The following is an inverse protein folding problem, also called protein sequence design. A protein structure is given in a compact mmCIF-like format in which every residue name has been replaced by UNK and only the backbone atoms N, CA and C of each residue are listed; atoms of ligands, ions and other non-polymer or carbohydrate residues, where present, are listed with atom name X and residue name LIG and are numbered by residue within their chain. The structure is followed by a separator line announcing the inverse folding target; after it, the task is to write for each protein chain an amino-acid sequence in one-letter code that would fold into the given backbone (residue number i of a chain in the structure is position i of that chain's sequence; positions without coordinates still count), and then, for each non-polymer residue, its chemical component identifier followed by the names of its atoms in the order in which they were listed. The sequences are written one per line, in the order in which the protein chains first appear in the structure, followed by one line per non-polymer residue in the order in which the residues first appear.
data_IF_607101706887
#
_entry.id   IF_607101706887
#
_cell.length_a   1.000
_cell.length_b   1.000
_cell.length_c   1.000
_cell.angle_alpha   90.00
_cell.angle_beta   90.00
_cell.angle_gamma   90.00
#
_symmetry.space_group_name_H-M   'P 1'
#
loop_
_entity.id
_entity.type
_entity.pdbx_description
1 polymer ?
#
# COMPACT_ATOMS: atom_id res chain seq x y z
N UNK A 1 13.07 5.57 0.58
CA UNK A 1 13.58 4.81 2.25
C UNK A 1 13.95 3.89 1.71
N UNK A 2 14.89 3.06 1.83
CA UNK A 2 14.92 1.20 2.81
C UNK A 2 14.72 1.17 4.01
N UNK A 3 13.83 0.06 4.33
CA UNK A 3 13.32 -0.11 5.21
C UNK A 3 14.81 -0.98 6.22
N UNK A 4 14.33 -0.34 7.78
CA UNK A 4 15.59 -0.80 8.38
C UNK A 4 14.95 -1.68 9.51
N UNK A 5 14.09 -1.10 10.24
CA UNK A 5 13.42 -1.38 11.70
C UNK A 5 11.96 -1.17 11.53
N UNK A 6 11.31 -1.77 13.05
CA UNK A 6 9.56 -1.72 12.94
C UNK A 6 9.68 -1.41 14.09
N UNK A 7 8.70 -1.02 14.84
CA UNK A 7 8.39 -0.54 16.01
C UNK A 7 7.08 -1.01 15.84
N UNK A 8 5.95 -1.97 17.23
CA UNK A 8 5.03 -2.47 17.00
C UNK A 8 4.29 -1.84 18.40
N UNK A 9 2.78 -1.80 18.72
CA UNK A 9 2.33 -1.65 19.57
C UNK A 9 0.73 -2.32 19.32
N UNK A 10 0.66 -3.12 20.44
CA UNK A 10 -0.15 -4.39 20.11
C UNK A 10 -1.31 -4.07 21.20
N UNK A 11 -2.45 -4.10 20.76
CA UNK A 11 -3.73 -4.13 21.40
C UNK A 11 -4.58 -4.88 21.64
N UNK A 12 -4.78 -5.75 22.93
CA UNK A 12 -6.19 -6.80 22.91
C UNK A 12 -7.08 -6.83 23.86
N UNK A 13 -8.07 -7.41 23.45
CA UNK A 13 -8.83 -7.85 24.78
C UNK A 13 -8.32 -8.44 25.93
N UNK A 14 -8.70 -8.86 27.17
CA UNK A 14 -8.84 -10.06 27.87
C UNK A 14 -7.66 -10.88 27.29
N UNK A 15 -6.69 -11.66 27.06
CA UNK A 15 -5.94 -12.90 26.70
C UNK A 15 -6.32 -14.12 27.62
N UNK A 16 -7.24 -14.14 28.89
CA UNK A 16 -7.55 -15.30 29.33
C UNK A 16 -8.86 -15.95 28.52
N UNK A 17 -9.26 -15.00 27.47
CA UNK A 17 -10.40 -15.41 26.46
C UNK A 17 -9.83 -16.02 25.71
N UNK A 18 -9.78 -17.49 25.21
CA UNK A 18 -9.28 -18.40 23.95
C UNK A 18 -9.48 -17.48 23.03
N UNK A 19 -10.83 -16.93 22.62
CA UNK A 19 -10.44 -16.18 20.96
C UNK A 19 -9.71 -14.76 20.97
N UNK A 20 -9.81 -14.18 21.79
CA UNK A 20 -8.57 -13.17 22.34
C UNK A 20 -7.08 -13.41 21.91
N UNK A 21 -6.89 -14.83 22.92
CA UNK A 21 -5.29 -15.29 22.92
C UNK A 21 -5.05 -15.65 21.50
N UNK A 22 -5.61 -16.21 20.70
CA UNK A 22 -6.02 -17.11 19.25
C UNK A 22 -5.77 -15.66 18.57
N UNK A 23 -6.47 -14.55 18.16
CA UNK A 23 -5.80 -13.33 17.70
C UNK A 23 -4.88 -12.92 17.93
N UNK A 24 -4.46 -12.81 18.88
CA UNK A 24 -2.95 -12.24 19.33
C UNK A 24 -2.01 -13.08 18.77
N UNK A 25 -2.27 -14.53 18.90
CA UNK A 25 -1.01 -15.62 18.58
C UNK A 25 -0.92 -15.35 16.91
N UNK A 26 -1.92 -15.05 16.04
CA UNK A 26 -2.25 -14.95 14.68
C UNK A 26 -1.81 -13.99 14.23
N UNK A 27 -1.87 -12.57 15.14
CA UNK A 27 -1.29 -11.46 14.58
C UNK A 27 0.07 -11.42 15.10
N UNK A 28 0.90 -11.81 15.85
CA UNK A 28 1.98 -12.30 16.59
C UNK A 28 2.83 -13.09 14.95
N UNK A 29 2.69 -14.17 14.70
CA UNK A 29 2.76 -14.98 13.51
C UNK A 29 3.27 -13.86 12.31
N UNK A 30 1.79 -13.56 11.91
CA UNK A 30 1.69 -12.95 10.60
C UNK A 30 2.92 -11.62 10.67
N UNK A 31 2.85 -10.84 11.66
CA UNK A 31 4.01 -9.95 11.80
C UNK A 31 5.84 -10.30 11.46
N UNK A 32 5.60 -11.73 12.45
CA UNK A 32 7.16 -12.43 12.45
C UNK A 32 7.41 -12.95 11.10
N UNK A 33 6.56 -13.29 10.29
CA UNK A 33 6.41 -14.00 8.86
C UNK A 33 6.90 -12.63 8.11
N UNK A 34 6.08 -12.13 8.04
CA UNK A 34 6.15 -10.76 7.51
C UNK A 34 7.73 -9.61 7.41
N UNK A 35 7.73 -9.72 8.88
CA UNK A 35 9.03 -9.11 9.35
C UNK A 35 10.38 -9.85 8.41
N UNK A 36 10.30 -11.27 8.94
CA UNK A 36 11.74 -12.25 8.23
C UNK A 36 11.81 -11.89 7.12
N UNK A 37 10.44 -11.89 6.40
CA UNK A 37 10.78 -12.14 5.16
C UNK A 37 11.26 -10.60 4.47
N UNK A 38 10.56 -9.52 4.58
CA UNK A 38 11.06 -8.16 4.10
C UNK A 38 12.51 -7.71 4.62
N UNK A 39 12.73 -8.71 5.42
CA UNK A 39 14.29 -8.13 6.05
C UNK A 39 14.16 -6.55 7.24
N UNK A 40 12.85 -6.63 7.31
CA UNK A 40 12.44 -5.20 8.46
C UNK A 40 12.27 -5.62 10.25
N UNK A 41 13.07 -6.04 11.04
CA UNK A 41 13.10 -6.63 12.37
C UNK A 41 12.11 -6.07 12.65
N UNK A 42 11.79 -5.84 13.96
CA UNK A 42 10.90 -5.52 15.21
C UNK A 42 12.18 -5.24 16.25
N UNK A 43 12.44 -4.21 16.54
CA UNK A 43 13.23 -3.64 17.26
C UNK A 43 13.14 -2.74 18.74
N UNK A 44 11.64 -2.52 18.82
CA UNK A 44 10.85 -2.11 19.96
C UNK A 44 9.52 -2.39 19.81
N UNK A 45 8.42 -2.17 21.11
CA UNK A 45 7.01 -2.32 21.04
C UNK A 45 6.46 -2.90 22.04
N UNK A 46 5.17 -2.42 22.54
CA UNK A 46 4.60 -2.70 23.71
C UNK A 46 3.31 -3.56 23.39
N UNK A 47 3.02 -4.52 24.30
CA UNK A 47 1.71 -5.37 24.49
C UNK A 47 0.80 -4.17 25.39
N UNK A 48 -0.20 -4.07 25.03
CA UNK A 48 -1.17 -3.74 26.36
C UNK A 48 -2.80 -5.03 26.06
N UNK A 49 -3.08 -5.60 26.97
CA UNK A 49 -3.70 -6.79 27.26
C UNK A 49 -5.31 -5.77 28.21
N UNK A 50 -6.29 -6.57 27.97
CA UNK A 50 -7.22 -6.24 28.83
C UNK A 50 -8.51 -5.22 28.51
N UNK A 51 -7.90 -4.29 27.58
CA UNK A 51 -8.72 -3.46 26.76
C UNK A 51 -10.03 -3.63 26.22
N UNK A 52 -10.83 -3.50 27.74
CA UNK A 52 -12.28 -3.85 27.59
C UNK A 52 -13.34 -3.05 27.79
N UNK A 53 -14.74 -3.03 27.26
CA UNK A 53 -15.48 -2.09 28.10
C UNK A 53 -17.20 -3.09 28.17
N UNK A 54 -17.33 -3.32 29.29
CA UNK A 54 -18.63 -4.05 29.39
C UNK A 54 -18.36 -5.61 29.45
N UNK A 55 -17.21 -6.09 29.50
CA UNK A 55 -16.91 -7.58 29.15
C UNK A 55 -16.68 -7.69 27.67
N UNK A 56 -16.77 -6.52 26.97
CA UNK A 56 -16.68 -6.58 25.44
C UNK A 56 -15.25 -6.23 25.11
N UNK A 57 -14.60 -6.68 24.64
CA UNK A 57 -12.82 -6.58 23.96
C UNK A 57 -13.13 -5.90 23.14
N UNK A 58 -12.20 -4.67 23.06
CA UNK A 58 -11.66 -3.98 21.38
C UNK A 58 -11.35 -5.28 20.49
N UNK A 59 -11.47 -5.10 19.06
CA UNK A 59 -10.95 -5.69 17.60
C UNK A 59 -9.59 -5.53 18.65
N UNK A 60 -8.79 -6.46 17.62
CA UNK A 60 -7.11 -6.87 17.50
C UNK A 60 -6.95 -5.49 17.05
N UNK A 61 -6.13 -4.92 17.34
CA UNK A 61 -5.36 -3.68 17.14
C UNK A 61 -3.88 -3.46 17.21
N UNK A 62 -2.97 -3.87 16.54
CA UNK A 62 -1.57 -3.66 16.07
C UNK A 62 -1.63 -2.94 15.31
N UNK A 63 -0.59 -1.76 15.76
CA UNK A 63 -0.01 -0.80 15.44
C UNK A 63 1.31 -0.82 15.40
N UNK A 64 1.26 -0.62 13.62
CA UNK A 64 3.46 -1.27 13.19
C UNK A 64 3.68 0.72 12.76
N UNK A 65 4.76 0.81 13.48
CA UNK A 65 5.80 2.42 12.93
C UNK A 65 6.72 1.88 12.30
N UNK A 66 7.06 2.41 11.08
CA UNK A 66 8.70 1.67 10.20
C UNK A 66 9.17 3.01 10.20
N UNK A 67 10.86 2.84 10.35
CA UNK A 67 11.98 3.38 10.16
C UNK A 67 13.01 2.91 8.93
N UNK A 68 12.81 4.02 8.26
CA UNK A 68 13.52 3.48 7.08
C UNK A 68 14.60 5.14 6.59
N UNK A 69 15.75 4.53 6.03
CA UNK A 69 16.90 5.11 5.92
C UNK A 69 16.69 5.49 4.35
N UNK A 70 16.67 6.91 3.81
CA UNK A 70 17.27 7.85 2.81
C UNK A 70 18.66 8.13 2.60
N UNK A 71 19.29 7.44 1.76
CA UNK A 71 20.76 7.48 1.65
C UNK A 71 21.48 9.28 1.13
N UNK A 72 20.50 9.89 -0.04
CA UNK A 72 20.22 11.35 -0.33
C UNK A 72 19.41 11.60 -0.16
N UNK A 73 19.35 12.15 0.08
CA UNK A 73 17.56 13.59 0.72
C UNK A 73 17.32 14.41 -0.75
N UNK A 74 18.48 14.83 -1.22
CA UNK A 74 18.16 15.18 -2.42
C UNK A 74 17.01 14.29 -3.54
N UNK A 75 17.19 12.91 -3.79
CA UNK A 75 17.01 12.38 -4.14
C UNK A 75 15.28 11.55 -3.74
N UNK A 76 14.66 12.59 -2.63
CA UNK A 76 13.49 12.18 -2.07
C UNK A 76 12.35 12.85 -3.15
N UNK A 77 11.34 12.21 -3.41
CA UNK A 77 10.54 12.26 -4.05
C UNK A 77 8.86 12.56 -2.83
N UNK A 78 7.81 13.06 -3.59
CA UNK A 78 6.23 13.40 -3.15
C UNK A 78 5.30 12.87 -3.75
N UNK A 79 4.38 13.03 -3.18
CA UNK A 79 3.00 12.21 -3.54
C UNK A 79 2.51 13.27 -5.04
N UNK A 80 2.58 14.66 -5.07
CA UNK A 80 2.06 15.76 -5.50
C UNK A 80 2.49 15.43 -6.96
N UNK A 81 1.33 15.73 -7.91
CA UNK A 81 1.93 15.44 -9.71
C UNK A 81 2.69 16.38 -10.28
N UNK A 82 3.59 16.47 -10.65
CA UNK A 82 4.80 17.55 -11.12
C UNK A 82 4.44 18.36 -12.61
N UNK A 83 4.25 17.77 -13.50
CA UNK A 83 4.17 17.64 -14.58
C UNK A 83 3.19 17.67 -15.43
N UNK A 84 2.22 18.98 -15.99
CA UNK A 84 1.47 18.17 -17.18
C UNK A 84 1.39 17.83 -18.28
N UNK A 85 1.50 16.48 -18.54
CA UNK A 85 1.58 15.46 -20.06
C UNK A 85 2.33 14.68 -19.57
N UNK A 86 2.79 14.66 -18.69
CA UNK A 86 3.98 13.23 -17.81
C UNK A 86 2.80 12.22 -17.85
N UNK A 87 2.85 11.18 -17.76
CA UNK A 87 2.10 9.42 -17.77
C UNK A 87 2.30 9.14 -16.72
N UNK A 88 1.05 8.39 -16.02
CA UNK A 88 1.06 7.78 -14.54
C UNK A 88 0.17 6.63 -15.08
N UNK A 89 1.60 5.75 -13.97
CA UNK A 89 0.98 4.44 -14.23
C UNK A 89 0.70 4.10 -12.68
N UNK A 90 -0.21 2.43 -12.37
CA UNK A 90 -0.46 2.00 -11.37
C UNK A 90 0.23 0.92 -11.54
N UNK A 91 0.99 0.78 -10.75
CA UNK A 91 2.32 -0.46 -9.94
C UNK A 91 1.69 -1.13 -9.54
N UNK A 92 1.93 -2.58 -9.68
CA UNK A 92 1.13 -3.66 -8.90
C UNK A 92 -0.20 -4.20 -9.85
N UNK A 93 -0.22 -5.36 -9.50
CA UNK A 93 -1.64 -5.44 -9.77
C UNK A 93 -3.12 -5.69 -9.29
N UNK A 94 -4.02 -5.17 -9.69
CA UNK A 94 -5.64 -4.79 -9.30
C UNK A 94 -6.54 -6.04 -9.68
N UNK A 95 -6.77 -6.47 -8.36
CA UNK A 95 -7.95 -7.55 -8.22
C UNK A 95 -8.97 -7.13 -7.70
N UNK A 96 -9.73 -6.02 -7.51
CA UNK A 96 -10.02 -5.57 -7.35
C UNK A 96 -10.54 -6.10 -6.07
N UNK A 97 -10.38 -5.89 -4.77
CA UNK A 97 -10.63 -6.69 -3.39
C UNK A 97 -11.47 -5.25 -2.76
N UNK A 98 -12.86 -5.51 -2.59
CA UNK A 98 -13.20 -4.46 -2.20
C UNK A 98 -13.56 -4.97 -0.47
N UNK A 99 -13.64 -6.25 0.15
CA UNK A 99 -14.36 -6.73 1.09
C UNK A 99 -13.32 -5.87 2.41
N UNK A 100 -13.82 -5.14 3.42
CA UNK A 100 -13.28 -4.33 4.56
C UNK A 100 -12.62 -3.60 4.16
N UNK A 101 -12.86 -2.56 2.86
CA UNK A 101 -12.79 -1.67 2.72
C UNK A 101 -13.87 -0.54 2.56
N UNK A 102 -13.07 0.94 2.19
CA UNK A 102 -13.82 1.93 2.72
C UNK A 102 -15.08 1.83 2.00
N UNK A 103 -14.63 1.71 0.42
CA UNK A 103 -16.10 1.52 -0.58
C UNK A 103 -17.61 0.73 0.02
N UNK A 104 -16.99 -0.78 0.87
CA UNK A 104 -17.68 -1.58 1.07
C UNK A 104 -18.43 -1.25 2.54
N UNK A 105 -17.65 -0.37 3.30
CA UNK A 105 -17.95 0.06 4.44
C UNK A 105 -19.02 0.97 4.50
N UNK A 106 -18.61 1.85 3.84
CA UNK A 106 -19.66 3.37 3.42
C UNK A 106 -20.51 3.39 2.59
N UNK A 107 -19.98 2.74 1.13
CA UNK A 107 -20.86 3.16 0.28
C UNK A 107 -22.04 1.56 0.35
N UNK A 108 -21.51 0.62 0.26
CA UNK A 108 -22.19 -0.82 0.18
C UNK A 108 -23.18 -1.10 1.38
N UNK A 109 -22.46 -0.47 2.86
CA UNK A 109 -22.72 -0.45 4.32
C UNK A 109 -22.36 -2.32 4.30
N UNK A 110 -21.69 -2.57 4.08
CA UNK A 110 -21.15 -4.21 4.28
C UNK A 110 -20.08 -4.01 5.44
N UNK A 111 -19.58 -4.84 6.22
CA UNK A 111 -18.96 -4.89 7.23
C UNK A 111 -18.01 -6.51 6.98
N UNK A 112 -18.20 -7.48 5.72
CA UNK A 112 -17.47 -8.76 5.94
C UNK A 112 -16.73 -8.74 5.02
N UNK A 113 -16.29 -10.19 4.91
CA UNK A 113 -15.35 -10.68 4.19
C UNK A 113 -14.20 -10.71 4.68
N UNK A 114 -13.11 -11.49 4.29
CA UNK A 114 -11.84 -11.11 4.43
C UNK A 114 -10.50 -9.95 4.30
N UNK A 115 -9.68 -9.83 4.87
CA UNK A 115 -8.98 -8.83 4.08
C UNK A 115 -8.37 -9.35 2.72
N UNK A 116 -7.83 -8.55 1.93
CA UNK A 116 -7.01 -8.81 0.87
C UNK A 116 -6.00 -9.67 0.83
N UNK A 117 -5.82 -10.74 0.24
CA UNK A 117 -4.39 -11.50 0.24
C UNK A 117 -3.04 -10.90 -0.06
N UNK A 118 -2.30 -11.38 0.99
CA UNK A 118 -0.83 -11.12 0.61
C UNK A 118 0.42 -11.69 0.04
N UNK A 119 0.58 -11.46 -0.57
CA UNK A 119 2.15 -11.74 -1.39
C UNK A 119 3.16 -10.87 -1.26
N UNK A 120 3.72 -11.48 -0.15
CA UNK A 120 5.39 -11.05 0.32
C UNK A 120 6.44 -11.00 -0.75
N UNK A 121 6.71 -12.22 -1.62
CA UNK A 121 7.23 -11.55 -2.64
C UNK A 121 6.91 -10.71 -3.47
N UNK A 122 5.94 -10.05 -3.90
CA UNK A 122 5.63 -9.31 -4.75
C UNK A 122 5.51 -8.12 -4.10
N UNK A 123 5.24 -7.96 -2.74
CA UNK A 123 5.77 -6.83 -1.64
C UNK A 123 6.72 -6.36 -1.85
N UNK A 124 7.53 -6.76 -1.19
CA UNK A 124 9.49 -7.22 -1.61
C UNK A 124 9.84 -6.35 -2.86
N UNK A 125 9.64 -7.42 -3.97
CA UNK A 125 9.82 -7.27 -5.48
C UNK A 125 9.22 -5.57 -5.86
N UNK A 126 8.15 -5.20 -5.72
CA UNK A 126 7.64 -3.99 -6.20
C UNK A 126 8.18 -3.32 -5.46
N UNK A 127 8.14 -2.96 -3.91
CA UNK A 127 8.84 -2.04 -3.04
C UNK A 127 10.35 -1.63 -3.83
N UNK A 128 11.36 -3.01 -3.53
CA UNK A 128 12.98 -2.62 -4.24
C UNK A 128 12.92 -2.07 -5.64
N UNK A 129 11.69 -2.66 -6.55
CA UNK A 129 11.79 -1.71 -8.17
C UNK A 129 11.74 -0.29 -7.88
N UNK A 130 10.44 -0.03 -7.02
CA UNK A 130 10.21 1.48 -6.82
C UNK A 130 11.42 2.31 -6.52
N UNK A 131 11.97 1.79 -5.37
CA UNK A 131 13.38 2.33 -4.92
C UNK A 131 14.56 2.54 -6.23
N UNK A 132 14.45 1.54 -6.32
CA UNK A 132 15.26 1.60 -8.28
C UNK A 132 14.84 2.40 -8.92
N UNK A 133 13.36 2.41 -9.14
CA UNK A 133 13.28 3.94 -10.01
C UNK A 133 13.66 5.17 -9.97
N UNK A 134 13.57 5.34 -8.16
CA UNK A 134 13.47 6.45 -7.96
C UNK A 134 15.29 6.86 -7.58
N UNK A 135 15.85 5.93 -7.10
CA UNK A 135 17.37 5.79 -7.28
C UNK A 135 18.07 6.85 -8.90
N UNK A 136 17.19 5.74 -9.56
CA UNK A 136 17.57 6.11 -10.97
C UNK A 136 17.21 7.59 -12.06
N UNK A 137 16.50 8.49 -11.01
CA UNK A 137 15.48 9.54 -11.08
C UNK A 137 14.63 9.14 -12.66
N UNK A 138 13.91 7.90 -12.74
CA UNK A 138 12.97 7.62 -13.51
C UNK A 138 11.65 8.03 -13.49
N UNK A 139 11.19 8.07 -12.26
CA UNK A 139 9.81 8.92 -11.86
C UNK A 139 10.01 10.28 -11.03
N UNK A 140 8.79 10.76 -11.40
CA UNK A 140 8.67 12.17 -10.50
C UNK A 140 8.27 12.33 -9.29
N UNK A 141 7.24 11.31 -9.09
CA UNK A 141 6.05 10.93 -7.65
C UNK A 141 6.13 9.89 -7.61
N UNK A 142 5.92 9.34 -6.27
CA UNK A 142 5.20 8.31 -5.98
C UNK A 142 3.84 8.59 -4.83
N UNK A 143 3.22 7.30 -4.62
CA UNK A 143 2.36 7.18 -3.34
C UNK A 143 1.68 6.04 -3.70
N UNK A 144 1.44 5.24 -2.81
CA UNK A 144 1.41 3.81 -2.36
C UNK A 144 -0.24 4.25 -2.50
N UNK A 145 -0.91 2.93 -2.78
CA UNK A 145 -2.56 2.83 -2.55
C UNK A 145 -2.89 2.09 -2.06
N UNK A 146 -3.73 2.70 -0.73
CA UNK A 146 -4.27 2.04 0.37
C UNK A 146 -5.71 2.54 0.69
N UNK A 147 -6.03 3.24 1.67
CA UNK A 147 -7.60 3.46 2.45
C UNK A 147 -8.26 3.91 1.24
N UNK A 148 -9.80 3.49 0.43
CA UNK A 148 -9.92 3.98 -0.94
C UNK A 148 -9.74 3.67 -1.97
N UNK A 149 -8.85 3.17 -2.33
CA UNK A 149 -8.31 2.64 -3.71
C UNK A 149 -7.30 3.40 -4.52
N UNK A 150 -7.45 3.51 -5.75
CA UNK A 150 -6.49 4.12 -6.61
C UNK A 150 -6.73 5.39 -6.81
N UNK A 151 -9.20 5.39 -7.08
CA UNK A 151 -9.49 7.07 -7.24
C UNK A 151 -9.28 7.90 -5.71
N UNK A 152 -9.34 7.29 -4.83
CA UNK A 152 -8.26 8.32 -3.66
C UNK A 152 -6.85 8.63 -3.84
N UNK A 153 -6.48 7.82 -4.01
CA UNK A 153 -4.80 8.11 -4.25
C UNK A 153 -4.59 9.18 -5.08
N UNK A 154 -5.19 9.21 -5.93
CA UNK A 154 -4.76 9.95 -7.27
C UNK A 154 -5.79 11.32 -6.99
N UNK A 155 -6.79 11.45 -6.33
CA UNK A 155 -7.51 12.36 -6.38
C UNK A 155 -6.35 13.60 -4.80
N UNK A 156 -6.07 12.53 -4.24
CA UNK A 156 -5.04 13.30 -3.22
C UNK A 156 -3.58 13.63 -4.06
N UNK A 157 -3.22 12.94 -4.96
CA UNK A 157 -2.35 13.33 -6.08
C UNK A 157 -2.59 14.40 -6.58
N UNK A 158 -3.73 14.71 -7.34
CA UNK A 158 -4.03 15.60 -8.26
C UNK A 158 -4.03 16.96 -7.38
N UNK A 159 -4.97 16.99 -5.89
CA UNK A 159 -5.02 17.94 -5.21
C UNK A 159 -3.76 18.75 -4.63
N UNK A 160 -3.04 17.99 -4.11
CA UNK A 160 -1.52 18.38 -4.08
C UNK A 160 -0.52 18.93 -4.72
N UNK A 161 -1.10 18.37 -5.78
CA UNK A 161 -0.05 19.02 -7.06
C UNK A 161 -0.52 20.08 -7.98
N UNK A 162 -2.07 20.48 -7.40
CA UNK A 162 -2.86 21.65 -8.15
C UNK A 162 -2.94 20.71 -9.65
N UNK A 163 -3.34 19.96 -10.29
CA UNK A 163 -3.26 19.48 -11.50
C UNK A 163 -4.12 18.18 -11.35
N UNK A 164 -4.76 18.05 -12.94
CA UNK A 164 -5.82 17.10 -13.06
C UNK A 164 -5.33 15.86 -13.78
N UNK A 165 -5.73 14.63 -14.08
CA UNK A 165 -5.49 13.38 -14.53
C UNK A 165 -6.63 13.45 -15.50
N UNK A 166 -6.50 13.32 -16.91
CA UNK A 166 -7.49 12.70 -18.08
C UNK A 166 -7.26 10.74 -17.72
N UNK A 167 -7.61 9.92 -17.35
CA UNK A 167 -7.76 8.73 -17.14
C UNK A 167 -8.15 7.56 -18.22
N UNK A 168 -7.01 6.80 -18.72
CA UNK A 168 -7.41 6.22 -20.08
C UNK A 168 -8.90 5.44 -19.80
N UNK A 169 -9.17 5.25 -21.43
CA UNK A 169 -10.45 4.00 -21.06
C UNK A 169 -9.61 2.99 -20.38
N UNK A 170 -10.97 2.48 -19.46
CA UNK A 170 -10.65 1.21 -18.77
C UNK A 170 -10.93 0.42 -19.61
N UNK A 171 -10.10 -0.56 -19.67
CA UNK A 171 -9.86 -1.95 -20.62
C UNK A 171 -10.74 -2.74 -19.41
N UNK A 172 -11.50 -3.73 -19.87
CA UNK A 172 -12.65 -4.46 -18.52
C UNK A 172 -12.03 -5.91 -18.36
N UNK A 173 -11.10 -5.93 -17.33
CA UNK A 173 -11.00 -7.11 -16.87
C UNK A 173 -11.12 -7.07 -15.49
N UNK A 174 -11.86 -6.44 -14.61
CA UNK A 174 -12.79 -6.12 -13.46
C UNK A 174 -12.93 -4.96 -13.17
N UNK A 175 -14.50 -4.71 -12.22
CA UNK A 175 -15.81 -4.08 -12.32
C UNK A 175 -14.58 -2.66 -12.06
N UNK A 176 -15.62 -1.88 -12.57
CA UNK A 176 -14.87 -0.60 -12.20
C UNK A 176 -14.75 0.14 -11.06
N UNK A 177 -16.06 -0.35 -10.19
CA UNK A 177 -15.85 -0.26 -8.72
C UNK A 177 -14.82 -0.77 -8.01
N UNK A 178 -14.52 -1.66 -8.28
CA UNK A 178 -13.27 -2.92 -8.16
C UNK A 178 -12.20 -2.39 -7.87
N UNK A 179 -11.67 -1.82 -9.35
CA UNK A 179 -10.35 -1.12 -10.19
C UNK A 179 -10.42 -0.22 -9.18
N UNK A 180 -11.63 0.97 -8.94
CA UNK A 180 -10.99 2.31 -8.72
C UNK A 180 -10.77 2.03 -6.89
N UNK A 181 -11.89 1.76 -6.45
CA UNK A 181 -11.90 1.45 -4.91
C UNK A 181 -11.43 0.31 -4.22
N UNK A 182 -10.79 -0.44 -4.72
CA UNK A 182 -10.44 -1.93 -4.56
C UNK A 182 -8.87 -1.51 -3.62
N UNK A 183 -9.40 -2.35 -2.59
CA UNK A 183 -7.71 -1.85 -1.24
C UNK A 183 -6.95 -2.71 -1.52
N UNK A 184 -6.29 -3.49 -2.85
CA UNK A 184 -5.57 -4.58 -2.70
C UNK A 184 -4.00 -4.00 -2.45
N UNK A 185 -3.17 -5.27 -1.47
CA UNK A 185 -2.11 -4.81 -1.64
C UNK A 185 -0.76 -4.31 -2.74
N UNK A 186 0.40 -4.01 -2.22
CA UNK A 186 1.46 -3.90 -2.82
C UNK A 186 1.57 -3.03 -3.82
N UNK A 187 0.40 -2.12 -4.70
CA UNK A 187 0.23 -1.05 -5.11
C UNK A 187 0.73 0.14 -4.84
N UNK A 188 1.20 1.16 -5.97
CA UNK A 188 1.60 2.34 -6.35
C UNK A 188 1.00 3.09 -7.78
N UNK A 189 1.26 4.35 -7.52
CA UNK A 189 0.82 5.11 -8.30
C UNK A 189 2.20 5.94 -8.67
N UNK A 190 2.58 6.09 -9.65
CA UNK A 190 3.93 6.66 -10.50
C UNK A 190 3.47 7.85 -11.69
N UNK A 191 4.27 8.81 -11.35
CA UNK A 191 4.69 10.03 -12.54
C UNK A 191 5.76 9.60 -13.29
N UNK A 192 5.73 9.62 -14.72
CA UNK A 192 7.08 8.98 -15.65
C UNK A 192 6.55 10.65 -16.40
N UNK A 193 8.34 10.76 -16.85
CA UNK A 193 8.50 11.71 -18.14
C UNK A 193 8.55 10.88 -19.18
N UNK A 194 7.85 11.79 -20.30
CA UNK A 194 7.46 10.73 -21.57
C UNK A 194 8.79 10.43 -21.97
N UNK A 195 10.10 11.05 -21.91
CA UNK A 195 11.21 10.44 -21.80
C UNK A 195 12.06 9.39 -21.35
N UNK A 196 11.29 8.98 -20.56
CA UNK A 196 12.07 7.31 -19.22
C UNK A 196 10.76 6.54 -19.52
N UNK A 197 9.77 6.52 -20.03
CA UNK A 197 8.51 5.99 -20.23
C UNK A 197 9.31 4.25 -21.09
N UNK A 198 10.30 4.09 -21.36
CA UNK A 198 10.89 3.07 -22.49
C UNK A 198 11.75 2.58 -21.21
N UNK A 199 12.77 3.28 -20.35
CA UNK A 199 13.72 3.03 -19.07
C UNK A 199 12.90 2.33 -18.28
N UNK A 200 11.33 2.84 -17.54
CA UNK A 200 10.71 2.30 -16.77
C UNK A 200 9.48 1.16 -17.04
N UNK A 201 9.40 0.87 -18.41
CA UNK A 201 8.72 -0.25 -18.73
C UNK A 201 9.90 -1.38 -19.10
N UNK A 202 10.81 -1.37 -19.85
CA UNK A 202 12.35 -2.60 -19.69
C UNK A 202 12.60 -2.51 -18.24
N UNK A 203 12.56 -1.90 -17.13
CA UNK A 203 12.88 -2.41 -15.57
C UNK A 203 11.92 -3.07 -15.02
N UNK A 204 10.95 -2.47 -14.99
CA UNK A 204 8.86 -3.18 -14.94
C UNK A 204 9.19 -4.50 -15.02
N UNK A 205 9.27 -4.92 -16.67
CA UNK A 205 9.23 -5.84 -16.91
C UNK A 205 10.41 -7.01 -17.04
N UNK A 206 11.71 -6.31 -16.90
CA UNK A 206 12.73 -7.05 -16.09
C UNK A 206 12.73 -7.81 -15.05
N UNK A 207 11.72 -7.15 -13.94
CA UNK A 207 11.31 -7.36 -12.82
C UNK A 207 10.43 -7.98 -12.64
N UNK A 208 9.37 -8.21 -13.66
CA UNK A 208 8.35 -9.17 -13.52
C UNK A 208 7.30 -8.56 -12.40
N UNK A 209 7.13 -6.87 -12.62
CA UNK A 209 6.04 -5.83 -11.52
C UNK A 209 5.64 -5.49 -13.15
N UNK A 210 4.05 -6.00 -12.80
CA UNK A 210 2.60 -5.30 -13.80
C UNK A 210 2.54 -3.89 -12.78
N UNK A 211 2.07 -3.85 -14.16
CA UNK A 211 1.78 -2.19 -14.05
C UNK A 211 0.55 -2.09 -15.27
N UNK A 212 -0.07 -1.04 -14.92
CA UNK A 212 -1.64 -0.35 -15.82
C UNK A 212 -1.18 1.23 -15.82
N UNK A 213 -1.44 1.29 -17.38
CA UNK A 213 -1.02 3.21 -17.68
C UNK A 213 -2.28 3.47 -17.44
N UNK A 214 -2.63 4.53 -16.31
CA UNK A 214 -3.80 4.75 -15.94
C UNK A 214 -3.94 6.21 -16.67
N UNK A 215 -3.17 6.98 -17.39
CA UNK A 215 -3.97 8.49 -17.69
C UNK A 215 -2.52 9.49 -18.03
N UNK A 216 -2.98 10.35 -18.30
CA UNK A 216 -2.22 11.86 -18.29
C UNK A 216 -2.34 12.78 -17.41
N UNK A 217 -1.88 13.34 -17.35
CA UNK A 217 -1.53 14.68 -16.03
C UNK A 217 -1.59 15.84 -16.94
#
# INVERSE_FOLDING_TARGET
AKPIAITNCLNFGNPEKEKNMGEFVECVEGITEASKYLDFPVVSGNVSFYNETKDKGIKPTPAIGGVGLIKDYQKMITMDFKKSGNIVYVIGKTEGHLDQSIFARYILLEKKGPPPSINLFNEKNIGETILHLIDKNLIQTCHDVSTGGILTAVSKMCIKGQKGLKINPFKELVNKHEYFFGEDQGRYIIEIEKTNIKKVNDLLKKNSVHFDDLGVI
#
